data_IF_758501550755
#
_entry.id   IF_758501550755
#
_cell.length_a   1.000
_cell.length_b   1.000
_cell.length_c   1.000
_cell.angle_alpha   90.00
_cell.angle_beta   90.00
_cell.angle_gamma   90.00
#
_symmetry.space_group_name_H-M   'P 1'
#
loop_
_entity.id
_entity.type
_entity.pdbx_description
1 polymer ?
#
# COMPACT_ATOMS: atom_id res chain seq x y z
N UNK A 1 -19.71 -13.29 0.53
CA UNK A 1 -18.97 -11.82 -0.20
C UNK A 1 -18.63 -11.45 1.79
N UNK A 2 -18.71 -12.11 2.92
CA UNK A 2 -18.26 -11.82 4.10
C UNK A 2 -16.86 -12.17 4.39
N UNK A 3 -16.47 -13.27 3.92
CA UNK A 3 -15.04 -13.81 3.66
C UNK A 3 -14.25 -13.20 3.01
N UNK A 4 -14.43 -12.45 1.81
CA UNK A 4 -13.36 -11.85 1.17
C UNK A 4 -12.97 -10.53 1.73
N UNK A 5 -14.44 -9.91 2.48
CA UNK A 5 -13.66 -8.67 3.24
C UNK A 5 -12.64 -8.97 4.43
N UNK A 6 -12.93 -10.08 4.91
CA UNK A 6 -11.97 -10.47 6.23
C UNK A 6 -10.61 -11.01 6.03
N UNK A 7 -10.41 -11.25 4.37
CA UNK A 7 -9.23 -11.89 3.56
C UNK A 7 -8.35 -10.54 3.49
N UNK A 8 -9.17 -9.39 3.07
CA UNK A 8 -8.66 -8.29 2.48
C UNK A 8 -7.96 -7.08 3.41
N UNK A 9 -8.86 -7.41 4.77
CA UNK A 9 -8.42 -6.40 5.93
C UNK A 9 -7.50 -7.43 7.12
N UNK A 10 -7.00 -8.59 6.88
CA UNK A 10 -5.83 -9.52 7.27
C UNK A 10 -4.61 -9.25 6.89
N UNK A 11 -4.90 -9.48 5.33
CA UNK A 11 -3.66 -9.01 4.12
C UNK A 11 -3.43 -7.82 4.50
N UNK A 12 -4.05 -6.51 4.61
CA UNK A 12 -4.11 -5.32 4.92
C UNK A 12 -2.72 -5.11 6.23
N UNK A 13 -3.60 -5.58 7.19
CA UNK A 13 -3.14 -5.13 8.49
C UNK A 13 -1.31 -6.16 8.57
N UNK A 14 -1.58 -7.70 7.83
CA UNK A 14 0.15 -8.44 7.92
C UNK A 14 0.22 -7.38 6.75
N UNK A 15 0.45 -6.65 5.74
CA UNK A 15 1.44 -6.03 5.16
C UNK A 15 1.22 -7.09 3.63
N UNK A 16 0.96 -8.25 3.64
CA UNK A 16 0.80 -9.52 2.70
C UNK A 16 0.48 -9.33 1.13
N UNK A 17 -0.30 -7.99 1.14
CA UNK A 17 -1.27 -8.07 -0.36
C UNK A 17 0.19 -7.25 -1.79
N UNK A 18 0.94 -6.48 -0.79
CA UNK A 18 2.39 -5.92 -1.75
C UNK A 18 2.79 -7.36 -2.21
N UNK A 19 3.04 -8.66 -2.12
CA UNK A 19 3.77 -8.93 -2.03
C UNK A 19 3.08 -10.30 -3.01
N UNK A 20 1.90 -10.19 -2.83
CA UNK A 20 1.33 -11.25 -4.15
C UNK A 20 1.23 -10.96 -5.26
N UNK A 21 2.13 -12.20 -5.89
CA UNK A 21 2.27 -11.42 -7.29
C UNK A 21 0.80 -11.78 -8.48
N UNK A 22 -0.11 -12.77 -8.07
CA UNK A 22 -1.53 -12.55 -8.59
C UNK A 22 -2.13 -11.60 -8.28
N UNK A 23 -2.21 -10.86 -7.52
CA UNK A 23 -2.50 -9.71 -7.00
C UNK A 23 -2.44 -8.51 -7.61
N UNK A 24 -0.96 -8.34 -8.09
CA UNK A 24 -0.19 -7.05 -8.32
C UNK A 24 -0.49 -7.50 -9.80
N UNK A 25 -0.83 -8.32 -10.40
CA UNK A 25 -1.05 -8.47 -11.88
C UNK A 25 -2.70 -8.49 -11.55
N UNK A 26 -3.40 -8.88 -11.10
CA UNK A 26 -5.29 -8.88 -11.39
C UNK A 26 -5.35 -6.98 -11.42
N UNK A 27 -4.86 -6.77 -10.23
CA UNK A 27 -4.67 -4.91 -10.06
C UNK A 27 -4.65 -4.44 -10.99
N UNK A 28 -3.06 -4.56 -11.44
CA UNK A 28 -2.18 -4.18 -13.22
C UNK A 28 -3.73 -3.93 -14.19
N UNK A 29 -4.06 -5.50 -14.95
CA UNK A 29 -4.99 -5.56 -15.55
C UNK A 29 -6.93 -4.81 -15.08
N UNK A 30 -6.71 -4.60 -14.12
CA UNK A 30 -7.97 -4.21 -14.08
C UNK A 30 -7.91 -2.81 -13.52
N UNK A 31 -6.88 -2.34 -12.77
CA UNK A 31 -6.81 -1.02 -12.94
C UNK A 31 -6.42 -0.45 -14.75
N UNK A 32 -5.50 -0.88 -15.52
CA UNK A 32 -5.77 -0.70 -16.82
C UNK A 32 -7.10 -0.33 -17.42
N UNK A 33 -8.05 -1.52 -17.81
CA UNK A 33 -8.86 -1.82 -18.09
C UNK A 33 -9.92 -0.54 -17.81
N UNK A 34 -10.42 -0.45 -16.34
CA UNK A 34 -11.02 0.75 -15.44
C UNK A 34 -10.61 1.96 -16.44
N UNK A 35 -9.55 2.24 -16.55
CA UNK A 35 -9.32 3.75 -17.35
C UNK A 35 -8.84 4.16 -18.31
N UNK A 36 -8.56 3.10 -19.21
CA UNK A 36 -8.73 2.59 -20.70
C UNK A 36 -10.05 3.00 -21.41
N UNK A 37 -11.08 2.54 -20.34
CA UNK A 37 -12.52 2.55 -20.44
C UNK A 37 -13.15 4.09 -20.17
N UNK A 38 -12.53 4.66 -19.78
CA UNK A 38 -12.80 6.39 -19.54
C UNK A 38 -11.79 7.09 -20.27
N UNK A 39 -10.77 6.92 -20.51
CA UNK A 39 -9.34 7.61 -20.74
C UNK A 39 -9.37 7.02 -22.17
N UNK A 40 -9.37 7.30 -23.71
CA UNK A 40 -8.97 6.99 -25.26
C UNK A 40 -8.03 6.41 -25.26
N UNK A 41 -7.19 7.05 -24.32
CA UNK A 41 -5.28 6.79 -24.61
C UNK A 41 -4.63 6.60 -23.20
N UNK A 42 -4.95 5.52 -22.63
CA UNK A 42 -4.55 4.98 -21.43
C UNK A 42 -3.23 4.16 -21.56
N UNK A 43 -1.85 5.48 -21.19
CA UNK A 43 -0.55 4.15 -21.85
C UNK A 43 -0.58 3.01 -20.69
N UNK A 44 -0.01 2.50 -20.35
CA UNK A 44 0.40 1.40 -19.54
C UNK A 44 1.72 1.83 -18.49
N UNK A 45 2.30 2.55 -18.76
CA UNK A 45 3.09 3.59 -17.95
C UNK A 45 2.80 4.00 -16.76
N UNK A 46 1.23 4.78 -17.20
CA UNK A 46 0.26 5.57 -16.06
C UNK A 46 -0.27 4.75 -14.77
N UNK A 47 -0.73 3.30 -15.69
CA UNK A 47 -1.43 2.31 -14.54
C UNK A 47 -0.27 1.80 -13.56
N UNK A 48 1.22 1.96 -13.93
CA UNK A 48 2.39 1.33 -13.25
C UNK A 48 2.53 2.38 -12.39
N UNK A 49 2.69 3.81 -12.52
CA UNK A 49 2.49 4.93 -12.01
C UNK A 49 1.32 4.72 -11.03
N UNK A 50 0.14 4.50 -11.35
CA UNK A 50 -1.24 4.61 -10.72
C UNK A 50 -1.21 3.84 -9.06
N UNK A 51 -0.38 2.23 -9.29
CA UNK A 51 -0.07 1.40 -8.49
C UNK A 51 0.61 1.48 -7.84
N UNK A 52 1.86 2.43 -8.26
CA UNK A 52 3.06 2.70 -7.17
C UNK A 52 2.68 3.58 -6.24
N UNK A 53 1.64 4.49 -6.71
CA UNK A 53 1.15 5.79 -6.00
C UNK A 53 0.19 4.87 -4.78
N UNK A 54 -0.87 3.71 -5.21
CA UNK A 54 -1.79 3.40 -4.44
C UNK A 54 -0.69 2.34 -3.29
N UNK A 55 0.38 1.79 -3.85
CA UNK A 55 1.11 0.92 -2.82
C UNK A 55 1.71 2.13 -1.37
N UNK A 56 2.16 3.05 -2.33
CA UNK A 56 2.31 4.48 -0.94
C UNK A 56 1.08 4.58 -0.14
N UNK A 57 0.37 4.83 -0.95
CA UNK A 57 -1.02 5.66 0.11
C UNK A 57 -1.29 4.49 0.89
N UNK A 58 -1.19 2.97 0.27
CA UNK A 58 -1.60 2.36 1.16
C UNK A 58 -0.65 1.72 2.51
N UNK A 59 0.34 2.03 2.61
CA UNK A 59 1.65 2.05 3.55
C UNK A 59 1.69 3.40 4.73
N UNK A 60 1.20 4.27 3.90
CA UNK A 60 1.09 5.35 4.76
C UNK A 60 -0.64 5.20 5.79
N UNK A 61 -1.40 4.81 5.34
CA UNK A 61 -2.78 4.20 5.80
C UNK A 61 -2.40 3.29 6.68
N UNK A 62 -1.42 2.33 6.47
CA UNK A 62 -1.57 1.15 7.77
C UNK A 62 -0.58 1.79 8.74
N UNK A 63 0.33 2.51 8.17
CA UNK A 63 1.26 3.16 9.24
C UNK A 63 0.40 4.06 10.07
N UNK A 64 -0.44 4.91 9.85
CA UNK A 64 -1.60 6.10 10.41
C UNK A 64 -2.37 4.67 11.50
N UNK A 65 -2.85 3.34 11.15
CA UNK A 65 -3.83 2.70 11.69
C UNK A 65 -3.23 2.41 13.26
N UNK A 66 -1.49 1.66 12.69
CA UNK A 66 -0.71 1.01 13.61
C UNK A 66 -0.66 2.72 14.59
N UNK A 67 -0.60 3.92 14.51
CA UNK A 67 -0.43 4.83 15.32
C UNK A 67 -1.51 5.03 15.84
N UNK A 68 -2.77 5.27 15.41
CA UNK A 68 -4.12 5.13 15.83
C UNK A 68 -4.24 4.11 17.32
N UNK A 69 -3.67 3.27 16.97
CA UNK A 69 -4.34 1.75 17.65
C UNK A 69 -3.07 2.14 18.69
N UNK A 70 -1.73 2.26 18.74
CA UNK A 70 -0.89 2.45 19.70
C UNK A 70 -1.41 3.41 20.61
N UNK A 71 -1.39 4.53 20.03
CA UNK A 71 -2.46 6.16 20.97
C UNK A 71 -3.45 5.20 21.83
N UNK A 72 -4.48 4.80 21.03
CA UNK A 72 -5.68 4.14 22.04
C UNK A 72 -5.34 3.20 22.76
N UNK A 73 -4.36 2.45 22.68
CA UNK A 73 -3.91 1.30 23.56
C UNK A 73 -3.03 2.00 24.95
N UNK A 74 -2.18 3.30 24.74
CA UNK A 74 -1.85 3.64 25.88
C UNK A 74 -2.37 4.79 26.56
N UNK A 75 -4.01 5.34 26.19
CA UNK A 75 -4.75 6.04 26.59
C UNK A 75 -5.10 5.43 28.29
N UNK A 76 -6.06 4.09 28.42
CA UNK A 76 -6.01 3.78 29.89
C UNK A 76 -5.05 3.56 30.63
N UNK A 77 -3.77 3.89 30.37
CA UNK A 77 -2.85 3.49 31.24
C UNK A 77 -1.99 4.74 31.82
N UNK A 78 -2.50 5.65 31.35
CA UNK A 78 -2.27 7.39 31.70
C UNK A 78 -3.41 7.46 32.57
N UNK A 79 -3.94 6.69 33.73
CA UNK A 79 -5.15 7.08 34.30
C UNK A 79 -4.83 7.63 35.36
N UNK A 80 -4.01 8.70 35.63
CA UNK A 80 -3.50 8.96 37.01
C UNK A 80 -3.10 10.70 37.08
N UNK A 81 -3.60 11.66 35.95
CA UNK A 81 -3.88 13.03 36.39
C UNK A 81 -3.50 14.15 35.27
N UNK A 82 -3.22 13.72 33.54
CA UNK A 82 -2.44 15.03 32.97
C UNK A 82 -2.58 14.07 31.25
N UNK A 83 -3.70 13.98 30.65
CA UNK A 83 -3.33 14.30 29.34
C UNK A 83 -3.22 16.14 28.82
N UNK A 84 -1.97 16.16 29.19
CA UNK A 84 -1.43 17.80 28.86
C UNK A 84 -1.03 17.78 28.07
N UNK A 85 -0.95 18.83 26.52
CA UNK A 85 -0.24 18.82 25.81
C UNK A 85 0.69 18.63 25.67
N UNK A 86 1.82 18.38 26.37
CA UNK A 86 3.21 17.45 26.53
C UNK A 86 3.09 16.27 25.95
N UNK A 87 2.14 15.40 26.76
CA UNK A 87 1.65 14.12 26.56
C UNK A 87 1.50 13.88 24.96
N UNK A 88 0.90 14.68 24.55
CA UNK A 88 -0.08 14.59 23.00
C UNK A 88 1.47 15.11 22.22
N UNK A 89 1.94 16.10 22.59
CA UNK A 89 3.06 16.24 21.98
C UNK A 89 4.15 15.22 21.76
N UNK A 90 4.47 14.23 23.01
CA UNK A 90 5.22 13.54 23.14
C UNK A 90 4.63 12.68 22.01
N UNK A 91 3.72 12.08 22.10
CA UNK A 91 2.94 11.00 21.39
C UNK A 91 3.31 11.10 19.93
N UNK A 92 2.87 12.47 19.59
CA UNK A 92 3.21 12.66 18.00
C UNK A 92 4.64 12.55 17.02
N UNK A 93 5.53 13.23 18.37
CA UNK A 93 6.66 12.99 18.04
C UNK A 93 7.20 11.78 17.90
N UNK A 94 6.77 10.87 19.13
CA UNK A 94 7.37 9.51 19.02
C UNK A 94 6.97 8.49 17.51
N UNK A 95 5.38 9.02 17.62
CA UNK A 95 4.87 8.47 16.21
C UNK A 95 6.14 8.98 14.86
N UNK A 96 6.00 10.15 14.62
CA UNK A 96 6.97 10.39 13.57
C UNK A 96 8.50 9.32 13.87
N UNK A 97 9.20 9.65 14.76
CA UNK A 97 10.12 8.51 14.93
C UNK A 97 10.21 7.58 14.71
N UNK A 98 9.11 6.67 15.05
CA UNK A 98 8.53 5.28 14.49
C UNK A 98 8.74 5.05 13.19
N UNK A 99 8.02 5.97 12.15
CA UNK A 99 7.53 5.93 11.09
C UNK A 99 9.24 5.75 10.16
N UNK A 100 10.45 6.17 10.83
CA UNK A 100 11.44 6.36 10.20
C UNK A 100 12.12 5.08 10.02
N UNK A 101 12.43 4.34 10.70
CA UNK A 101 12.45 2.77 10.82
C UNK A 101 11.83 2.05 9.82
N UNK A 102 10.60 2.14 10.40
CA UNK A 102 9.43 1.88 9.61
C UNK A 102 9.28 1.41 8.33
N UNK A 103 9.42 3.05 7.99
CA UNK A 103 9.47 3.22 6.45
C UNK A 103 10.92 2.47 5.93
N UNK A 104 12.35 2.66 6.08
CA UNK A 104 13.29 1.85 5.58
C UNK A 104 13.56 0.33 5.87
N UNK A 105 12.53 -0.36 6.62
CA UNK A 105 13.31 -1.44 7.20
C UNK A 105 12.10 -2.17 6.82
N UNK A 106 11.24 -1.59 6.70
CA UNK A 106 9.42 -2.62 6.18
C UNK A 106 9.16 -1.98 5.02
N UNK A 107 8.70 -0.50 4.72
CA UNK A 107 8.05 -0.24 3.28
C UNK A 107 8.83 -0.34 2.39
N UNK A 108 10.15 0.35 2.90
CA UNK A 108 10.75 0.42 1.33
C UNK A 108 11.82 -0.49 1.17
N UNK A 109 12.03 -1.56 1.89
CA UNK A 109 12.40 -2.80 1.71
C UNK A 109 11.48 -3.74 0.95
N UNK A 110 10.25 -3.73 1.07
CA UNK A 110 9.38 -4.92 0.64
C UNK A 110 8.97 -3.90 -0.94
N UNK A 111 8.81 -2.15 -0.96
CA UNK A 111 9.02 -1.76 -1.87
C UNK A 111 9.80 -2.81 -3.35
N UNK A 112 11.16 -2.26 -2.84
CA UNK A 112 12.35 -2.39 -3.68
C UNK A 112 12.48 -3.78 -4.20
N UNK A 113 12.25 -5.05 -3.20
CA UNK A 113 12.69 -5.82 -3.15
C UNK A 113 11.50 -7.15 -4.14
N UNK A 114 10.45 -6.63 -3.43
CA UNK A 114 8.78 -7.58 -3.70
C UNK A 114 8.03 -6.81 -5.09
N UNK A 115 7.59 -6.08 -4.16
CA UNK A 115 6.40 -4.86 -4.91
C UNK A 115 6.97 -4.99 -6.42
N UNK A 116 8.07 -3.82 -6.69
CA UNK A 116 8.59 -3.66 -7.85
C UNK A 116 8.94 -4.25 -8.80
N UNK A 117 9.50 -5.42 -8.61
CA UNK A 117 10.14 -6.06 -9.42
C UNK A 117 8.85 -6.95 -10.01
N UNK A 118 7.77 -7.82 -8.86
CA UNK A 118 6.94 -7.99 -9.70
C UNK A 118 5.56 -7.28 -10.55
N UNK A 119 5.84 -6.06 -10.37
CA UNK A 119 4.97 -5.09 -10.66
C UNK A 119 5.78 -4.86 -12.39
N UNK A 120 7.26 -4.89 -12.52
CA UNK A 120 7.45 -4.89 -13.73
C UNK A 120 7.28 -5.83 -14.54
N UNK A 121 7.74 -7.19 -13.89
CA UNK A 121 7.06 -8.30 -14.46
C UNK A 121 5.41 -8.11 -15.08
N UNK A 122 4.69 -8.05 -14.07
CA UNK A 122 3.50 -7.62 -15.20
C UNK A 122 3.02 -6.72 -16.27
N UNK A 123 3.76 -5.47 -15.85
CA UNK A 123 4.21 -4.10 -17.08
C UNK A 123 4.75 -4.98 -18.16
N UNK A 124 5.87 -5.53 -18.05
CA UNK A 124 6.71 -6.29 -19.28
C UNK A 124 5.47 -7.34 -20.34
N UNK A 125 4.76 -8.33 -18.82
CA UNK A 125 3.97 -9.25 -20.01
C UNK A 125 2.72 -8.52 -20.26
N UNK A 126 1.88 -7.95 -19.90
CA UNK A 126 0.99 -7.01 -20.66
C UNK A 126 1.19 -6.12 -21.80
N UNK A 127 2.80 -5.41 -22.21
CA UNK A 127 3.18 -5.23 -23.26
C UNK A 127 4.01 -5.93 -23.92
N UNK A 128 4.30 -7.16 -23.87
CA UNK A 128 4.12 -8.24 -24.33
C UNK A 128 2.98 -8.41 -25.27
N UNK A 129 2.15 -8.51 -24.88
CA UNK A 129 0.66 -9.23 -25.14
C UNK A 129 0.40 -8.37 -25.80
N UNK A 130 -0.09 -7.09 -25.73
CA UNK A 130 -0.54 -5.75 -26.87
C UNK A 130 0.34 -6.13 -27.97
N UNK A 131 1.65 -5.71 -27.95
CA UNK A 131 2.54 -6.20 -29.15
C UNK A 131 2.24 -7.39 -29.97
N UNK A 132 2.14 -8.19 -29.60
CA UNK A 132 1.52 -9.43 -30.21
C UNK A 132 0.10 -9.34 -30.51
N UNK A 133 -0.70 -8.73 -30.22
CA UNK A 133 -2.49 -8.53 -30.52
C UNK A 133 -1.92 -7.33 -32.08
N UNK A 134 -0.87 -6.53 -32.44
CA UNK A 134 -1.18 -5.68 -33.59
C UNK A 134 -0.19 -6.31 -34.24
N UNK A 135 0.78 -7.23 -34.49
CA UNK A 135 1.62 -7.67 -35.42
C UNK A 135 0.76 -9.05 -35.87
N UNK A 136 -0.75 -9.03 -35.72
CA UNK A 136 -1.70 -9.80 -36.59
C UNK A 136 -2.88 -9.03 -37.23
#
# INVERSE_FOLDING_TARGET
MRNLKFKKIKSFVTFDLPVNYLYIHLSFRDTHKEYSNSISVWPVTSTRRKLIANYWTSTQLHYFLIAIAGILFTMPFSAFNSLNALHLVSLIVNAILIYIPLYFIIYRYIFINEFLPLLEAATAEYEGKDRAWVEW
#
